data_IF_840581330754
#
_entry.id   IF_840581330754
#
_cell.length_a   1.000
_cell.length_b   1.000
_cell.length_c   1.000
_cell.angle_alpha   90.00
_cell.angle_beta   90.00
_cell.angle_gamma   90.00
#
_symmetry.space_group_name_H-M   'P 1'
#
loop_
_entity.id
_entity.type
_entity.pdbx_description
1 polymer ?
#
# COMPACT_ATOMS: atom_id res chain seq x y z
N UNK A 1 21.08 -11.08 -16.72
CA UNK A 1 20.86 -10.28 -17.54
C UNK A 1 21.46 -8.74 -17.22
N UNK A 2 22.24 -8.13 -17.89
CA UNK A 2 23.06 -6.72 -17.30
C UNK A 2 22.39 -5.63 -17.59
N UNK A 3 21.81 -4.80 -16.55
CA UNK A 3 21.33 -3.77 -16.89
C UNK A 3 21.95 -2.33 -15.80
N UNK A 4 21.38 -1.37 -15.74
CA UNK A 4 22.65 0.01 -15.14
C UNK A 4 21.05 0.25 -13.81
N UNK A 5 21.40 0.43 -13.03
CA UNK A 5 20.65 1.27 -11.61
C UNK A 5 21.72 2.11 -11.27
N UNK A 6 20.79 3.48 -11.16
CA UNK A 6 21.64 4.63 -10.10
C UNK A 6 23.28 4.69 -11.19
N UNK A 7 23.18 4.58 -12.29
CA UNK A 7 24.77 4.82 -13.02
C UNK A 7 25.28 3.39 -12.69
N UNK A 8 25.10 2.56 -11.80
CA UNK A 8 26.01 1.43 -11.46
C UNK A 8 25.42 0.12 -12.32
N UNK A 9 26.39 -1.03 -13.32
CA UNK A 9 26.13 -1.90 -13.36
C UNK A 9 25.58 -2.97 -12.81
N UNK A 10 24.76 -3.45 -12.65
CA UNK A 10 24.21 -4.70 -11.83
C UNK A 10 23.66 -6.13 -12.94
N UNK A 11 23.74 -7.25 -12.35
CA UNK A 11 23.41 -8.06 -12.54
C UNK A 11 22.10 -8.61 -12.28
N UNK A 12 21.59 -9.42 -13.05
CA UNK A 12 19.81 -9.72 -12.37
C UNK A 12 19.48 -11.33 -13.22
N UNK A 13 18.79 -11.47 -12.43
CA UNK A 13 18.05 -12.99 -12.93
C UNK A 13 17.13 -12.69 -13.53
N UNK A 14 16.54 -13.63 -14.92
CA UNK A 14 15.09 -13.30 -15.61
C UNK A 14 13.81 -13.65 -14.57
N UNK A 15 13.08 -12.57 -15.27
CA UNK A 15 11.95 -12.24 -13.97
C UNK A 15 12.05 -11.73 -13.03
N UNK A 16 13.57 -11.32 -12.78
CA UNK A 16 13.85 -10.34 -11.52
C UNK A 16 12.53 -8.96 -11.12
N UNK A 17 12.26 -8.63 -10.35
CA UNK A 17 11.29 -7.27 -10.45
C UNK A 17 12.77 -6.29 -10.15
N UNK A 18 11.99 -5.05 -10.49
CA UNK A 18 12.88 -3.67 -10.55
C UNK A 18 13.15 -3.51 -8.77
N UNK A 19 12.44 -3.83 -8.03
CA UNK A 19 11.98 -3.96 -6.67
C UNK A 19 13.62 -4.71 -5.94
N UNK A 20 13.76 -5.54 -6.64
CA UNK A 20 15.15 -6.55 -5.83
C UNK A 20 16.05 -5.95 -6.24
N UNK A 21 16.25 -4.79 -6.90
CA UNK A 21 17.38 -4.31 -7.50
C UNK A 21 17.48 -2.61 -7.05
N UNK A 22 16.43 -2.07 -6.36
CA UNK A 22 16.50 -0.84 -6.09
C UNK A 22 16.21 -0.44 -4.94
N UNK A 23 16.27 0.47 -4.22
CA UNK A 23 16.13 0.87 -2.55
C UNK A 23 15.29 1.88 -2.71
N UNK A 24 13.56 1.34 -2.75
CA UNK A 24 12.75 2.06 -3.04
C UNK A 24 11.98 2.30 -1.76
N UNK A 25 10.79 3.03 -1.27
CA UNK A 25 9.78 2.39 -0.54
C UNK A 25 8.55 1.67 -0.71
N UNK A 26 7.40 1.23 0.01
CA UNK A 26 6.48 0.66 -0.90
C UNK A 26 5.45 0.76 0.83
N UNK A 27 4.48 0.44 0.20
CA UNK A 27 2.90 0.58 1.00
C UNK A 27 2.07 -0.70 0.75
N UNK A 28 2.21 -0.84 -1.14
CA UNK A 28 1.04 -1.68 -1.26
C UNK A 28 1.54 -3.27 -1.61
N UNK A 29 2.82 -3.43 -1.59
CA UNK A 29 3.58 -4.32 -1.97
C UNK A 29 3.87 -5.04 -0.21
N UNK A 30 3.57 -6.47 -0.86
CA UNK A 30 3.82 -7.38 0.62
C UNK A 30 4.47 -8.84 -0.11
N UNK A 31 5.22 -9.46 0.41
CA UNK A 31 5.85 -10.80 -0.50
C UNK A 31 4.44 -11.90 -0.80
N UNK A 32 4.03 -12.10 0.46
CA UNK A 32 2.75 -12.97 0.65
C UNK A 32 1.11 -12.20 -0.18
N UNK A 33 1.69 -11.27 -0.60
CA UNK A 33 0.10 -11.18 -1.87
C UNK A 33 0.77 -10.59 -2.94
N UNK A 34 -0.11 -10.42 -3.84
CA UNK A 34 -0.20 -10.19 -5.17
C UNK A 34 0.20 -8.42 -5.58
N UNK A 35 1.20 -8.11 -6.29
CA UNK A 35 1.98 -6.92 -6.60
C UNK A 35 1.26 -6.06 -7.84
N UNK A 36 0.58 -4.93 -6.95
CA UNK A 36 -0.29 -4.43 -8.12
C UNK A 36 0.66 -2.77 -8.28
N UNK A 37 1.38 -2.71 -7.84
CA UNK A 37 1.89 -0.87 -7.97
C UNK A 37 1.00 -0.36 -7.60
N UNK A 38 -0.11 -0.11 -6.39
CA UNK A 38 -1.22 1.08 -6.83
C UNK A 38 -0.79 2.30 -5.53
N UNK A 39 0.20 2.04 -4.61
CA UNK A 39 0.86 2.97 -3.54
C UNK A 39 0.97 3.92 -4.62
N UNK A 40 2.44 4.01 -5.69
CA UNK A 40 3.03 4.25 -6.34
C UNK A 40 4.36 5.30 -5.26
N UNK A 41 4.63 4.76 -4.02
CA UNK A 41 6.01 5.15 -3.55
C UNK A 41 7.38 4.32 -4.26
N UNK A 42 7.05 3.26 -4.88
CA UNK A 42 8.25 3.00 -5.53
C UNK A 42 8.22 2.74 -7.33
N UNK A 43 7.57 3.96 -7.59
CA UNK A 43 7.98 4.74 -9.04
C UNK A 43 9.68 4.77 -9.11
N UNK A 44 10.03 4.05 -9.96
CA UNK A 44 11.47 4.45 -10.72
C UNK A 44 11.20 4.86 -12.02
N UNK A 45 12.67 5.71 -12.38
CA UNK A 45 12.62 5.87 -14.13
C UNK A 45 12.70 5.04 -14.77
N UNK A 46 12.54 4.74 -15.98
CA UNK A 46 13.10 3.73 -16.79
C UNK A 46 13.05 4.01 -18.12
N UNK A 47 13.93 4.51 -18.88
CA UNK A 47 13.88 5.15 -20.06
C UNK A 47 13.25 6.46 -20.46
N UNK A 48 13.34 7.55 -19.50
CA UNK A 48 12.67 8.42 -19.49
C UNK A 48 10.49 8.09 -18.78
N UNK A 49 10.69 7.17 -18.26
CA UNK A 49 9.16 7.18 -17.83
C UNK A 49 8.93 6.18 -16.71
N UNK A 50 8.41 6.94 -15.87
CA UNK A 50 7.63 6.71 -14.65
C UNK A 50 7.32 4.89 -14.52
N UNK A 51 7.96 4.13 -13.83
CA UNK A 51 7.49 2.57 -13.69
C UNK A 51 7.77 2.33 -12.33
N UNK A 52 6.50 1.52 -11.51
CA UNK A 52 6.28 0.90 -10.22
C UNK A 52 7.79 -0.49 -10.45
N UNK A 53 8.67 -0.18 -9.37
CA UNK A 53 9.39 -1.11 -9.47
C UNK A 53 9.02 -2.29 -8.77
N UNK A 54 7.76 -2.35 -8.47
CA UNK A 54 7.06 -3.73 -7.73
C UNK A 54 6.31 -4.24 -9.00
N UNK A 55 6.02 -4.01 -9.48
CA UNK A 55 5.43 -4.75 -10.90
C UNK A 55 6.00 -4.75 -12.07
N UNK A 56 7.36 -4.18 -12.41
CA UNK A 56 7.86 -4.23 -13.65
C UNK A 56 9.10 -5.18 -13.32
N UNK A 57 9.02 -5.98 -14.50
CA UNK A 57 10.52 -6.86 -14.39
C UNK A 57 11.82 -6.09 -15.35
N UNK A 58 12.96 -6.52 -14.44
CA UNK A 58 13.96 -5.49 -14.87
C UNK A 58 14.51 -6.65 -16.50
N UNK A 59 15.08 -5.84 -17.57
CA UNK A 59 15.89 -6.38 -18.94
C UNK A 59 16.73 -6.12 -18.92
N UNK A 60 17.77 -6.61 -20.12
CA UNK A 60 18.73 -6.47 -20.33
C UNK A 60 19.12 -5.05 -20.95
N UNK A 61 19.92 -4.53 -20.54
CA UNK A 61 20.07 -3.05 -21.19
C UNK A 61 19.52 -1.46 -20.71
N UNK A 62 18.31 -2.10 -19.46
CA UNK A 62 17.56 -1.15 -19.06
C UNK A 62 18.16 -0.02 -18.36
N UNK A 63 18.02 1.12 -18.10
CA UNK A 63 18.71 1.88 -16.97
C UNK A 63 17.78 2.73 -16.20
N UNK A 64 17.49 2.57 -15.13
CA UNK A 64 16.98 2.47 -13.90
C UNK A 64 17.88 3.56 -12.96
N UNK A 65 16.57 4.47 -12.65
CA UNK A 65 17.02 5.74 -11.63
C UNK A 65 15.74 5.37 -10.59
N UNK A 66 16.40 5.39 -9.31
CA UNK A 66 15.78 5.17 -8.32
C UNK A 66 15.63 6.76 -7.29
N UNK A 67 15.99 7.26 -7.50
CA UNK A 67 16.40 8.59 -6.62
C UNK A 67 16.78 9.87 -7.40
N UNK A 68 16.14 10.60 -8.29
CA UNK A 68 16.44 11.28 -8.77
C UNK A 68 14.97 12.76 -7.86
N UNK A 69 15.77 13.99 -7.83
CA UNK A 69 14.84 15.22 -7.49
C UNK A 69 13.16 14.80 -7.44
N UNK A 70 12.89 14.60 -8.88
CA UNK A 70 11.61 14.47 -9.24
C UNK A 70 11.13 12.77 -8.69
N UNK A 71 11.68 12.12 -8.77
CA UNK A 71 10.74 11.02 -7.83
C UNK A 71 11.03 11.16 -6.29
N UNK A 72 11.91 12.36 -5.60
CA UNK A 72 11.03 12.36 -4.14
C UNK A 72 10.10 13.08 -3.82
N UNK A 73 10.32 14.26 -5.04
CA UNK A 73 8.96 15.34 -5.39
C UNK A 73 7.76 14.83 -5.27
N UNK A 74 7.76 13.30 -6.05
CA UNK A 74 6.37 12.79 -6.46
C UNK A 74 6.11 12.04 -5.16
N UNK A 75 6.70 11.33 -4.40
CA UNK A 75 7.46 10.63 -3.01
C UNK A 75 6.18 11.49 -1.72
N UNK A 76 6.67 12.66 -2.00
CA UNK A 76 6.47 14.06 -1.08
C UNK A 76 5.14 14.24 -1.39
N UNK A 77 4.46 14.44 -2.62
CA UNK A 77 3.40 14.80 -2.81
C UNK A 77 2.18 13.37 -2.62
N UNK A 78 2.44 12.73 -2.73
CA UNK A 78 1.75 10.97 -2.75
C UNK A 78 1.99 11.13 -1.12
N UNK A 79 2.78 11.13 -0.13
CA UNK A 79 2.45 11.25 1.33
C UNK A 79 1.80 12.35 2.00
N UNK A 80 1.72 13.76 1.21
CA UNK A 80 1.10 14.65 1.89
C UNK A 80 -0.85 14.40 1.43
N UNK A 81 -0.77 13.72 0.31
CA UNK A 81 -2.43 13.45 -0.01
C UNK A 81 -2.91 12.52 0.79
N UNK A 82 -1.76 11.30 1.67
CA UNK A 82 -2.58 10.18 2.02
C UNK A 82 -2.61 10.75 3.55
N UNK A 83 -1.89 11.84 4.19
CA UNK A 83 -1.70 12.30 5.38
C UNK A 83 -3.04 13.26 5.60
N UNK A 84 -3.49 13.85 4.42
CA UNK A 84 -4.65 14.90 4.40
C UNK A 84 -5.77 13.99 4.79
N UNK A 85 -5.78 12.81 3.67
CA UNK A 85 -6.96 11.91 3.37
C UNK A 85 -7.48 11.00 4.34
N UNK A 86 -6.74 10.52 5.11
CA UNK A 86 -6.37 9.36 5.94
C UNK A 86 -5.62 9.49 7.16
N UNK A 87 -6.43 9.18 8.09
CA UNK A 87 -6.03 9.22 9.75
C UNK A 87 -4.64 7.88 9.72
N UNK A 88 -3.05 8.48 9.95
CA UNK A 88 -2.16 7.53 9.61
C UNK A 88 -1.28 7.51 11.13
N UNK A 89 -2.18 7.84 11.91
CA UNK A 89 -1.49 7.68 13.41
C UNK A 89 -1.24 6.59 13.98
N UNK A 90 -1.48 5.36 12.90
CA UNK A 90 -0.92 4.07 13.77
C UNK A 90 -0.05 3.79 12.65
N UNK A 91 0.60 4.30 11.51
CA UNK A 91 1.50 4.12 10.49
C UNK A 91 2.72 4.70 10.72
N UNK A 92 3.70 4.01 11.41
CA UNK A 92 4.93 5.11 11.83
C UNK A 92 6.09 5.01 10.89
N UNK A 93 5.65 4.11 9.99
CA UNK A 93 6.34 3.50 9.06
C UNK A 93 6.74 4.83 8.03
N UNK A 94 4.93 4.78 7.93
CA UNK A 94 4.54 5.89 6.64
C UNK A 94 5.12 7.86 7.22
N UNK A 95 4.91 8.08 9.03
CA UNK A 95 5.20 9.16 9.36
C UNK A 95 6.67 9.37 9.44
N UNK A 96 7.37 8.25 9.47
CA UNK A 96 8.65 8.37 9.42
C UNK A 96 9.22 9.08 7.99
N UNK A 97 8.88 8.17 7.01
CA UNK A 97 9.36 8.55 5.52
C UNK A 97 8.25 9.64 5.23
N UNK A 98 7.25 10.10 5.66
CA UNK A 98 6.57 11.72 5.41
C UNK A 98 7.75 12.46 6.51
N UNK A 99 8.38 12.27 7.31
CA UNK A 99 9.19 13.42 7.83
C UNK A 99 10.66 13.48 6.89
N UNK A 100 10.89 11.93 6.76
CA UNK A 100 12.41 12.17 5.44
C UNK A 100 12.53 12.73 4.24
N UNK A 101 11.13 12.70 4.10
CA UNK A 101 10.71 13.66 2.79
C UNK A 101 9.98 14.89 2.42
N UNK A 102 10.25 15.28 4.53
CA UNK A 102 10.18 17.00 4.29
C UNK A 102 8.07 17.02 4.05
N UNK A 103 7.85 16.49 4.27
CA UNK A 103 6.12 15.81 3.70
C UNK A 103 5.49 17.57 4.55
N UNK A 104 4.99 18.61 3.76
CA UNK A 104 4.05 19.80 4.48
C UNK A 104 2.32 19.54 3.91
N UNK A 105 1.82 18.12 4.21
CA UNK A 105 0.56 18.20 3.88
C UNK A 105 -0.90 19.77 3.66
N UNK A 106 -0.35 20.64 4.67
CA UNK A 106 -0.62 21.83 4.97
C UNK A 106 -0.98 22.56 3.80
N UNK A 107 -0.02 22.63 3.35
CA UNK A 107 -0.02 23.65 1.89
C UNK A 107 -0.91 23.34 0.79
N UNK A 108 -1.76 21.95 1.20
CA UNK A 108 -3.01 21.70 0.09
C UNK A 108 -3.94 22.03 0.83
N UNK A 109 -4.85 22.70 2.18
CA UNK A 109 -5.18 23.07 2.38
C UNK A 109 -6.22 21.66 3.27
N UNK A 110 -7.41 22.20 3.62
CA UNK A 110 -8.30 20.96 3.82
C UNK A 110 -8.58 20.17 2.04
N UNK A 111 -8.81 18.98 2.20
CA UNK A 111 -9.41 17.82 1.50
C UNK A 111 -10.48 16.95 2.64
N UNK A 112 -11.50 16.93 1.31
CA UNK A 112 -12.27 15.86 2.01
C UNK A 112 -11.78 14.37 1.92
N UNK A 113 -11.85 13.80 3.08
CA UNK A 113 -11.34 12.79 3.07
C UNK A 113 -12.18 11.50 3.98
N UNK A 114 -11.59 10.30 4.22
CA UNK A 114 -11.81 9.10 5.15
C UNK A 114 -11.76 9.57 6.52
N UNK A 115 -11.18 10.27 6.94
CA UNK A 115 -11.34 10.59 8.58
C UNK A 115 -12.44 10.95 8.52
N UNK A 116 -12.43 10.43 10.40
CA UNK A 116 -13.79 10.60 10.85
C UNK A 116 -14.99 9.44 10.55
N UNK A 117 -14.67 8.62 9.70
CA UNK A 117 -15.27 6.66 9.47
C UNK A 117 -15.10 6.47 10.82
N UNK A 118 -16.64 6.16 11.58
CA UNK A 118 -16.74 5.17 12.28
C UNK A 118 -15.99 3.74 11.94
N UNK A 119 -15.46 3.10 13.24
CA UNK A 119 -15.31 1.80 13.10
C UNK A 119 -16.21 0.46 13.16
N UNK A 120 -16.20 -0.07 12.68
CA UNK A 120 -16.90 -1.27 12.48
C UNK A 120 -16.54 -2.67 13.45
N UNK A 121 -17.51 -2.33 14.30
CA UNK A 121 -17.11 -3.59 15.56
C UNK A 121 -18.09 -5.03 15.17
N UNK A 122 -17.65 -5.71 13.95
CA UNK A 122 -18.92 -7.08 13.82
C UNK A 122 -18.07 -8.42 13.96
N UNK A 123 -16.89 -8.50 14.77
CA UNK A 123 -16.23 -9.32 14.91
C UNK A 123 -15.67 -9.62 16.64
N UNK A 124 -14.88 -10.53 17.09
CA UNK A 124 -14.59 -10.08 18.75
C UNK A 124 -12.87 -10.39 18.78
N UNK A 125 -12.78 -10.14 17.46
CA UNK A 125 -10.70 -10.81 17.34
C UNK A 125 -10.29 -9.47 16.60
N UNK A 126 -10.34 -8.34 15.76
CA UNK A 126 -10.17 -7.21 15.33
C UNK A 126 -11.00 -6.37 14.92
N UNK A 127 -10.88 -5.33 15.08
CA UNK A 127 -11.44 -3.99 14.50
C UNK A 127 -11.18 -3.49 12.94
N UNK A 128 -12.35 -3.26 12.02
CA UNK A 128 -12.11 -2.56 10.92
C UNK A 128 -11.98 -0.75 11.25
N UNK A 129 -11.23 -0.25 10.76
CA UNK A 129 -11.64 1.26 11.09
C UNK A 129 -10.27 1.79 9.72
N UNK A 130 -11.94 2.15 8.61
CA UNK A 130 -11.77 2.80 7.54
C UNK A 130 -10.95 3.97 7.28
N UNK A 131 -11.56 4.73 8.33
CA UNK A 131 -10.83 5.91 8.71
C UNK A 131 -9.25 5.95 8.31
N UNK A 132 -8.52 4.90 9.00
CA UNK A 132 -7.00 4.81 8.97
C UNK A 132 -6.56 3.60 7.31
N UNK A 133 -7.71 3.47 6.53
CA UNK A 133 -7.08 2.76 5.40
C UNK A 133 -6.74 3.72 4.18
N UNK A 134 -5.55 3.12 3.75
CA UNK A 134 -4.76 3.81 2.26
C UNK A 134 -5.52 2.51 1.21
N UNK A 135 -6.34 1.98 1.11
CA UNK A 135 -6.69 1.06 -0.21
C UNK A 135 -5.74 0.34 -1.03
N UNK A 136 -4.61 0.09 -0.15
CA UNK A 136 -3.17 -0.49 -0.80
C UNK A 136 -3.98 -2.00 -1.10
N UNK A 137 -5.10 -2.49 -0.61
CA UNK A 137 -5.72 -3.66 -1.16
C UNK A 137 -5.10 -5.23 -0.73
N UNK A 138 -3.90 -4.78 0.40
CA UNK A 138 -3.16 -6.73 0.92
C UNK A 138 -4.47 -7.02 1.63
N UNK A 139 -5.11 -6.54 2.31
CA UNK A 139 -5.79 -7.26 3.18
C UNK A 139 -7.18 -7.94 2.20
N UNK A 140 -7.38 -7.45 1.35
CA UNK A 140 -8.86 -8.18 0.40
C UNK A 140 -7.68 -9.47 -0.38
N UNK A 141 -6.57 -8.94 -1.02
CA UNK A 141 -5.89 -9.98 -1.43
C UNK A 141 -5.72 -11.45 -0.79
N UNK A 142 -5.17 -11.44 0.31
CA UNK A 142 -5.10 -12.26 1.66
C UNK A 142 -5.83 -12.55 1.74
N UNK A 143 -7.38 -12.39 1.31
CA UNK A 143 -8.55 -13.02 2.06
C UNK A 143 -8.94 -13.79 0.74
N UNK A 144 -8.37 -13.35 -0.20
CA UNK A 144 -8.69 -13.89 -1.81
C UNK A 144 -7.65 -15.05 -2.05
N UNK A 145 -7.30 -14.63 -3.02
CA UNK A 145 -6.41 -15.74 -3.88
C UNK A 145 -4.31 -15.60 -3.53
N UNK A 146 -4.32 -14.54 -2.80
CA UNK A 146 -3.03 -14.27 -1.86
C UNK A 146 -2.46 -15.32 -0.88
N UNK A 147 -3.71 -15.58 -0.20
CA UNK A 147 -3.17 -16.54 1.17
C UNK A 147 -4.16 -17.34 1.65
N UNK A 148 -5.44 -17.10 1.32
CA UNK A 148 -6.43 -17.94 2.10
C UNK A 148 -7.84 -18.27 1.06
N UNK A 149 -7.67 -17.45 -0.26
CA UNK A 149 -8.87 -18.21 -0.93
C UNK A 149 -10.11 -18.45 -0.13
N UNK A 150 -10.74 -17.58 0.83
CA UNK A 150 -11.80 -17.62 1.06
C UNK A 150 -12.76 -16.46 0.66
N UNK A 151 -12.29 -15.48 0.28
CA UNK A 151 -12.83 -14.11 -0.39
C UNK A 151 -14.23 -13.36 0.36
N UNK A 152 -13.46 -12.95 1.68
CA UNK A 152 -14.57 -12.89 3.07
C UNK A 152 -14.67 -11.08 3.07
N UNK A 153 -13.20 -10.78 2.01
CA UNK A 153 -13.34 -9.17 2.10
C UNK A 153 -13.18 -8.84 0.50
N UNK A 154 -13.81 -8.00 0.02
CA UNK A 154 -13.66 -7.17 -1.29
C UNK A 154 -13.87 -5.88 -0.74
N UNK A 155 -13.98 -5.58 -2.33
CA UNK A 155 -14.40 -3.49 -2.78
C UNK A 155 -15.30 -2.93 -2.82
N UNK A 156 -15.35 -2.10 -2.02
CA UNK A 156 -16.52 -1.12 -2.44
C UNK A 156 -16.04 0.21 -2.52
N UNK A 157 -17.07 1.25 -3.21
CA UNK A 157 -17.09 2.47 -3.43
C UNK A 157 -15.97 2.63 -4.71
N UNK A 158 -15.60 4.03 -4.84
CA UNK A 158 -15.02 4.34 -5.92
C UNK A 158 -13.69 6.12 -5.07
N UNK A 159 -12.95 6.20 -5.71
CA UNK A 159 -11.83 7.21 -5.63
C UNK A 159 -11.51 7.18 -3.93
N UNK A 160 -11.73 8.56 -3.12
CA UNK A 160 -11.55 9.24 -2.03
C UNK A 160 -12.69 7.56 -1.05
N UNK A 161 -14.13 7.33 -1.45
CA UNK A 161 -15.01 6.61 -1.10
C UNK A 161 -14.23 5.25 -0.97
N UNK A 162 -13.44 4.63 -1.59
CA UNK A 162 -13.56 3.31 -2.16
C UNK A 162 -13.11 2.82 -0.84
N UNK A 163 -13.45 0.97 -0.19
CA UNK A 163 -12.50 0.61 1.46
C UNK A 163 -12.87 -0.63 0.89
N UNK A 164 -12.56 -1.78 1.83
CA UNK A 164 -12.80 -2.83 1.79
C UNK A 164 -14.10 -2.87 2.34
N UNK A 165 -14.62 -3.98 2.40
CA UNK A 165 -16.08 -4.50 2.75
C UNK A 165 -16.22 -5.57 2.75
N UNK A 166 -17.04 -6.29 3.01
CA UNK A 166 -17.79 -8.16 2.77
C UNK A 166 -18.49 -8.08 1.78
N UNK A 167 -19.18 -9.19 1.16
CA UNK A 167 -19.93 -9.38 0.24
C UNK A 167 -21.18 -9.22 0.56
N UNK A 168 -21.79 -8.04 -0.43
CA UNK A 168 -23.29 -7.64 0.65
C UNK A 168 -23.63 -6.94 1.77
N UNK A 169 -22.19 -6.66 1.74
CA UNK A 169 -22.03 -5.69 2.97
C UNK A 169 -22.32 -6.10 4.53
N UNK A 170 -22.16 -7.32 4.31
CA UNK A 170 -23.00 -8.67 5.50
C UNK A 170 -21.50 -8.04 6.87
N UNK A 171 -22.11 -8.49 8.06
CA UNK A 171 -21.39 -8.75 9.40
C UNK A 171 -20.20 -10.25 9.00
N UNK A 172 -19.25 -9.47 9.45
CA UNK A 172 -18.50 -10.85 9.02
C UNK A 172 -18.77 -12.33 9.62
N UNK A 173 -19.18 -12.57 10.56
CA UNK A 173 -19.66 -13.93 10.57
C UNK A 173 -20.44 -14.62 9.95
N UNK A 174 -21.37 -13.77 9.30
CA UNK A 174 -22.49 -13.97 8.37
C UNK A 174 -21.14 -14.40 6.48
N UNK A 175 -20.35 -14.13 6.68
CA UNK A 175 -19.84 -14.46 5.19
C UNK A 175 -18.49 -15.59 5.79
N UNK A 176 -18.15 -15.98 4.63
CA UNK A 176 -17.16 -17.19 4.48
C UNK A 176 -15.65 -16.87 5.69
N UNK A 177 -15.73 -15.71 6.13
CA UNK A 177 -14.94 -15.40 7.25
C UNK A 177 -14.50 -16.25 8.42
N UNK A 178 -13.21 -17.31 8.41
CA UNK A 178 -12.72 -18.21 9.69
C UNK A 178 -11.79 -17.84 10.32
N UNK A 179 -12.05 -16.10 10.37
CA UNK A 179 -10.81 -15.47 11.15
C UNK A 179 -9.54 -15.76 11.15
N UNK A 180 -8.86 -15.79 10.45
CA UNK A 180 -7.76 -16.44 10.44
C UNK A 180 -6.76 -15.23 10.36
N UNK A 181 -7.22 -13.96 10.42
CA UNK A 181 -6.25 -12.71 10.89
C UNK A 181 -5.09 -12.34 9.94
N UNK A 182 -4.96 -13.69 9.00
CA UNK A 182 -3.91 -12.46 8.07
C UNK A 182 -4.20 -11.12 7.06
N UNK A 183 -5.86 -10.81 7.06
CA UNK A 183 -5.71 -9.52 6.61
C UNK A 183 -5.00 -8.16 7.47
N UNK A 184 -5.48 -8.51 8.98
CA UNK A 184 -4.90 -7.74 10.11
C UNK A 184 -3.32 -7.88 9.94
N UNK A 185 -2.76 -9.25 9.63
CA UNK A 185 -1.12 -9.31 9.95
C UNK A 185 -0.43 -8.01 8.69
N UNK A 186 -1.27 -8.17 7.28
CA UNK A 186 -0.50 -7.55 6.29
C UNK A 186 -1.04 -6.21 6.41
N UNK A 187 -1.87 -5.75 7.24
CA UNK A 187 -2.81 -4.23 6.93
C UNK A 187 -1.04 -3.11 7.36
N UNK A 188 -1.17 -1.96 6.97
CA UNK A 188 0.27 -1.48 7.13
C UNK A 188 0.34 -0.50 7.84
N UNK A 189 -1.19 -0.16 8.04
CA UNK A 189 -2.05 1.42 8.33
C UNK A 189 -2.77 0.95 10.17
N UNK A 190 -3.07 -0.01 10.38
CA UNK A 190 -3.94 -0.20 11.43
C UNK A 190 -5.39 -0.14 11.50
N UNK A 191 -5.88 -0.14 10.05
CA UNK A 191 -7.08 -0.01 10.11
C UNK A 191 -7.93 -1.12 9.72
N UNK A 192 -7.03 -2.40 9.70
CA UNK A 192 -7.56 -3.74 10.28
C UNK A 192 -6.19 -4.02 11.60
N UNK A 193 -6.51 -4.36 12.48
CA UNK A 193 -5.96 -4.58 13.46
C UNK A 193 -6.83 -4.97 14.99
N UNK A 194 -6.00 -6.12 15.58
CA UNK A 194 -6.19 -7.04 16.46
C UNK A 194 -7.23 -5.61 17.69
N UNK A 195 -7.97 -6.22 18.63
CA UNK A 195 -9.02 -5.70 19.69
C UNK A 195 -7.99 -5.50 20.34
N UNK A 196 -7.29 -4.10 21.14
CA UNK A 196 -6.37 -4.53 22.16
C UNK A 196 -7.42 -4.64 23.38
N UNK A 197 -7.26 -4.87 24.40
CA UNK A 197 -7.88 -4.90 25.65
C UNK A 197 -7.33 -3.49 26.01
N UNK A 198 -8.44 -2.48 26.52
CA UNK A 198 -8.13 -1.09 27.04
C UNK A 198 -7.57 -1.70 28.57
#
# INVERSE_FOLDING_TARGET
MRLKVDGKEMEAREGALLLELVQVPTLCHHPHTETRGLCRLCLVEVDGRLSPACATEAREGMEVWSDTPGLRALRKTLLEWLLLTTDLSLAPELQALALALEAEPGRWGEVPGRKGREAIEDNPFFLRDYAKCVNCRRCVDACGDGIMGVYALTLTGRGLLAHPTTPLDRPLPETPCVFCGNCVQVCPTGALRPLTEV
#
